data_IF_872895929398
#
_entry.id   IF_872895929398
#
_cell.length_a   1.000
_cell.length_b   1.000
_cell.length_c   1.000
_cell.angle_alpha   90.00
_cell.angle_beta   90.00
_cell.angle_gamma   90.00
#
_symmetry.space_group_name_H-M   'P 1'
#
loop_
_entity.id
_entity.type
_entity.pdbx_description
1 polymer ?
#
# COMPACT_ATOMS: atom_id res chain seq x y z
N UNK A 1 -2.96 -2.12 23.14
CA UNK A 1 -3.17 -1.95 21.83
C UNK A 1 -3.97 -2.86 21.31
N UNK A 2 -5.11 -2.65 20.62
CA UNK A 2 -6.05 -4.07 19.81
C UNK A 2 -5.50 -4.54 19.14
N UNK A 3 -5.59 -5.99 19.07
CA UNK A 3 -4.48 -6.92 18.20
C UNK A 3 -4.71 -6.20 16.67
N UNK A 4 -3.68 -6.13 15.91
CA UNK A 4 -4.07 -5.84 14.27
C UNK A 4 -5.02 -7.06 13.73
N UNK A 5 -5.80 -6.32 13.03
CA UNK A 5 -6.61 -7.50 12.40
C UNK A 5 -5.67 -8.72 11.41
N UNK A 6 -5.03 -8.28 10.77
CA UNK A 6 -3.41 -9.04 10.11
C UNK A 6 -2.98 -10.46 10.81
N UNK A 7 -2.99 -10.25 12.56
CA UNK A 7 -2.01 -11.18 13.24
C UNK A 7 -2.59 -12.22 12.99
N UNK A 8 -3.93 -12.91 13.02
CA UNK A 8 -4.87 -13.85 13.13
C UNK A 8 -4.63 -13.90 11.67
N UNK A 9 -4.11 -13.75 10.34
CA UNK A 9 -4.24 -14.14 9.60
C UNK A 9 -2.92 -14.63 8.60
N UNK A 10 -2.02 -14.19 9.67
CA UNK A 10 -0.42 -13.91 9.14
C UNK A 10 0.10 -14.97 8.26
N UNK A 11 -0.10 -15.97 8.52
CA UNK A 11 0.27 -17.42 8.47
C UNK A 11 -0.16 -17.65 6.70
N UNK A 12 -1.27 -17.77 6.74
CA UNK A 12 -2.57 -17.82 6.08
C UNK A 12 -2.02 -16.75 4.88
N UNK A 13 -1.74 -15.77 5.30
CA UNK A 13 -1.00 -14.43 3.72
C UNK A 13 -0.05 -14.83 3.41
N UNK A 14 1.25 -15.40 4.18
CA UNK A 14 2.12 -15.40 4.09
C UNK A 14 2.08 -16.82 2.89
N UNK A 15 1.59 -18.55 3.37
CA UNK A 15 1.47 -19.30 3.09
C UNK A 15 0.80 -19.60 1.79
N UNK A 16 -0.61 -19.14 1.77
CA UNK A 16 -1.31 -19.72 1.03
C UNK A 16 -2.25 -18.58 0.22
N UNK A 17 -2.26 -16.82 0.37
CA UNK A 17 -2.60 -15.94 0.04
C UNK A 17 -1.48 -15.55 -1.10
N UNK A 18 0.04 -15.42 -0.35
CA UNK A 18 1.14 -15.19 -1.50
C UNK A 18 1.74 -16.08 -2.28
N UNK A 19 1.57 -17.22 -1.53
CA UNK A 19 2.35 -18.27 -2.14
C UNK A 19 1.63 -19.17 -3.16
N UNK A 20 0.17 -19.05 -3.16
CA UNK A 20 -1.19 -19.09 -4.37
C UNK A 20 -1.10 -18.16 -5.31
N UNK A 21 -0.37 -16.86 -5.24
CA UNK A 21 -0.59 -15.84 -6.39
C UNK A 21 0.60 -16.39 -7.62
N UNK A 22 -0.49 -16.90 -8.75
CA UNK A 22 0.50 -17.52 -10.03
C UNK A 22 1.02 -16.44 -10.56
N UNK A 23 2.37 -16.27 -10.45
CA UNK A 23 3.47 -15.25 -10.65
C UNK A 23 3.39 -14.52 -12.12
N UNK A 24 2.80 -14.99 -13.33
CA UNK A 24 2.37 -14.64 -14.40
C UNK A 24 0.98 -14.25 -14.68
N UNK A 25 -0.02 -14.13 -13.87
CA UNK A 25 -1.57 -13.92 -14.31
C UNK A 25 -2.72 -13.09 -13.64
N UNK A 26 -1.58 -12.39 -12.18
CA UNK A 26 -2.24 -11.84 -11.43
C UNK A 26 -1.63 -10.58 -11.37
N UNK A 27 -2.49 -8.57 -11.94
CA UNK A 27 -1.59 -7.54 -12.04
C UNK A 27 -1.50 -7.47 -10.51
N UNK A 28 -1.98 -7.88 -9.63
CA UNK A 28 -2.12 -7.52 -8.10
C UNK A 28 -1.25 -8.48 -7.19
N UNK A 29 -0.24 -9.43 -8.00
CA UNK A 29 0.83 -10.50 -7.25
C UNK A 29 2.28 -9.54 -6.85
N UNK A 30 2.53 -9.65 -5.54
CA UNK A 30 4.06 -9.29 -5.55
C UNK A 30 5.19 -8.50 -6.70
N UNK A 31 5.51 -9.64 -7.49
CA UNK A 31 5.99 -9.77 -8.85
C UNK A 31 5.85 -8.17 -9.72
N UNK A 32 4.92 -8.50 -10.03
CA UNK A 32 3.90 -7.03 -10.41
C UNK A 32 4.02 -6.22 -9.99
N UNK A 33 3.61 -6.04 -8.86
CA UNK A 33 3.75 -4.82 -7.86
C UNK A 33 5.38 -4.50 -7.50
N UNK A 34 6.12 -5.05 -7.58
CA UNK A 34 7.33 -4.58 -7.32
C UNK A 34 8.19 -4.07 -8.56
N UNK A 35 8.00 -4.52 -9.71
CA UNK A 35 8.20 -3.73 -10.86
C UNK A 35 7.36 -2.87 -10.96
N UNK A 36 5.84 -2.12 -10.58
CA UNK A 36 5.86 -1.20 -10.84
C UNK A 36 6.64 -0.20 -9.85
N UNK A 37 6.45 -0.65 -8.63
CA UNK A 37 7.18 0.01 -7.19
C UNK A 37 8.78 0.76 -8.25
N UNK A 38 9.69 -0.16 -9.05
CA UNK A 38 10.62 -0.29 -9.29
C UNK A 38 10.41 1.19 -10.88
N UNK A 39 9.48 1.00 -11.14
CA UNK A 39 9.15 2.18 -12.48
C UNK A 39 8.81 3.23 -11.57
N UNK A 40 8.15 3.70 -11.09
CA UNK A 40 7.97 4.79 -9.64
C UNK A 40 8.85 5.51 -8.90
N UNK A 41 10.06 4.76 -8.46
CA UNK A 41 10.81 4.56 -6.86
C UNK A 41 11.76 5.17 -7.94
N UNK A 42 12.56 4.57 -9.04
CA UNK A 42 13.61 4.13 -9.30
C UNK A 42 14.93 4.12 -8.37
N UNK A 43 15.94 3.99 -9.43
CA UNK A 43 17.22 3.50 -8.52
C UNK A 43 17.50 5.01 -7.54
N UNK A 44 18.24 4.47 -6.45
CA UNK A 44 18.39 5.88 -5.23
C UNK A 44 19.62 4.83 -3.97
N UNK A 45 20.01 5.64 -3.55
CA UNK A 45 20.56 5.51 -2.32
C UNK A 45 20.17 5.49 -0.95
N UNK A 46 20.32 5.28 0.20
CA UNK A 46 20.00 5.93 1.90
C UNK A 46 18.98 4.85 1.91
N UNK A 47 18.29 5.23 3.11
CA UNK A 47 17.26 4.26 3.91
C UNK A 47 16.07 4.69 2.89
N UNK A 48 14.92 3.72 2.32
CA UNK A 48 13.82 3.86 1.60
C UNK A 48 12.79 2.71 3.08
N UNK A 49 11.71 3.95 3.38
CA UNK A 49 10.85 3.70 4.43
C UNK A 49 9.53 2.87 3.93
N UNK A 50 9.31 1.39 4.36
CA UNK A 50 8.06 1.34 3.68
C UNK A 50 7.22 0.63 4.75
N UNK A 51 5.75 1.73 4.66
CA UNK A 51 4.81 1.90 5.45
C UNK A 51 3.76 1.00 5.05
N UNK A 52 3.44 0.21 6.09
CA UNK A 52 2.75 -1.58 6.24
C UNK A 52 3.48 -2.55 5.05
N UNK A 53 4.74 -2.92 6.09
CA UNK A 53 5.38 -3.38 4.98
C UNK A 53 5.19 -5.06 5.12
N UNK A 54 3.74 -5.30 5.56
CA UNK A 54 3.11 -6.39 5.75
C UNK A 54 4.54 -7.31 6.24
N UNK A 55 4.96 -8.42 5.25
CA UNK A 55 5.83 -9.85 5.60
C UNK A 55 7.24 -9.38 4.90
N UNK A 56 6.92 -8.10 4.29
CA UNK A 56 8.41 -7.14 3.69
C UNK A 56 8.85 -8.19 2.02
N UNK A 57 7.74 -8.68 1.34
CA UNK A 57 7.86 -8.96 0.38
C UNK A 57 8.82 -7.90 -0.64
N UNK A 58 8.84 -6.83 -0.66
CA UNK A 58 9.34 -5.76 -1.83
C UNK A 58 10.68 -5.76 -1.23
N UNK A 59 11.10 -6.26 -0.14
CA UNK A 59 12.41 -5.96 0.36
C UNK A 59 14.07 -6.29 -0.63
N UNK A 60 13.50 -7.17 -1.10
CA UNK A 60 14.55 -7.36 -2.15
C UNK A 60 14.15 -6.56 -3.63
N UNK A 61 13.12 -6.17 -3.96
CA UNK A 61 13.57 -5.20 -5.29
C UNK A 61 13.63 -3.88 -4.83
N UNK A 62 13.24 -3.13 -3.47
CA UNK A 62 14.29 -2.03 -3.03
C UNK A 62 15.58 -2.20 -2.92
N UNK A 63 16.00 -3.04 -2.67
CA UNK A 63 17.97 -3.40 -2.50
C UNK A 63 17.87 -3.38 -3.86
N UNK A 64 17.82 -4.30 -4.95
CA UNK A 64 18.35 -4.47 -6.47
C UNK A 64 17.91 -2.63 -6.74
N UNK A 65 17.50 -1.53 -6.40
CA UNK A 65 17.75 -0.69 -6.68
C UNK A 65 18.34 0.32 -5.85
N UNK A 66 19.19 -0.39 -5.40
CA UNK A 66 20.33 0.48 -4.38
C UNK A 66 19.92 1.13 -3.31
N UNK A 67 18.63 1.15 -2.56
CA UNK A 67 17.67 1.40 -1.46
C UNK A 67 18.28 0.43 -0.29
N UNK A 68 18.13 1.05 0.91
CA UNK A 68 18.66 0.03 2.28
C UNK A 68 16.87 0.34 3.06
N UNK A 69 16.08 -0.64 2.21
CA UNK A 69 14.52 -0.55 3.16
C UNK A 69 14.32 -0.71 4.61
N UNK A 70 13.53 -0.64 5.29
CA UNK A 70 13.34 -0.41 6.41
C UNK A 70 11.76 -0.71 6.37
N UNK A 71 11.02 -1.58 7.68
CA UNK A 71 9.60 -1.76 7.26
C UNK A 71 8.92 -1.18 8.50
N UNK A 72 7.84 -0.47 8.99
CA UNK A 72 6.91 -0.71 9.77
C UNK A 72 5.76 -1.31 9.68
N UNK A 73 5.08 -1.97 10.40
CA UNK A 73 4.21 -2.65 10.42
C UNK A 73 3.35 -2.56 11.51
N UNK A 74 1.95 -2.37 11.79
CA UNK A 74 0.70 -2.68 13.12
C UNK A 74 1.02 -3.99 13.77
N UNK A 75 1.06 -5.39 12.49
CA UNK A 75 0.91 -6.66 12.63
C UNK A 75 1.87 -7.36 12.82
N UNK A 76 2.21 -7.85 14.63
CA UNK A 76 3.29 -8.53 14.81
C UNK A 76 3.54 -9.66 14.02
N UNK A 77 2.37 -10.16 13.82
CA UNK A 77 2.62 -11.66 12.81
C UNK A 77 3.40 -11.23 11.52
N UNK A 78 2.73 -10.06 11.39
CA UNK A 78 3.70 -10.19 9.88
C UNK A 78 4.92 -9.81 9.40
N UNK A 79 5.33 -9.15 10.95
CA UNK A 79 6.94 -8.58 11.06
C UNK A 79 7.54 -9.67 11.22
N UNK A 80 6.56 -11.10 12.06
CA UNK A 80 7.83 -12.31 12.30
C UNK A 80 8.01 -12.58 10.80
N UNK A 81 7.51 -12.70 9.96
CA UNK A 81 8.23 -12.75 8.31
C UNK A 81 8.99 -12.22 8.40
N UNK A 82 8.48 -10.78 7.98
CA UNK A 82 9.63 -9.51 7.58
C UNK A 82 10.78 -9.63 8.02
N UNK A 83 11.11 -9.51 9.51
CA UNK A 83 12.15 -9.38 10.07
C UNK A 83 13.67 -10.20 9.43
N UNK A 84 13.38 -11.15 8.50
CA UNK A 84 14.12 -12.41 7.99
C UNK A 84 14.31 -11.45 6.06
N UNK A 85 13.69 -10.77 6.55
CA UNK A 85 13.69 -10.03 4.88
C UNK A 85 14.38 -8.40 5.18
N UNK A 86 13.68 -7.54 5.90
CA UNK A 86 14.11 -6.61 6.41
C UNK A 86 14.40 -5.76 7.59
N UNK A 87 15.03 -4.94 8.01
CA UNK A 87 14.83 -4.36 9.22
C UNK A 87 13.62 -3.65 9.81
N UNK A 88 12.59 -4.13 10.69
CA UNK A 88 11.25 -3.27 11.09
C UNK A 88 10.88 -3.12 12.20
N UNK A 89 9.93 -2.45 12.46
CA UNK A 89 9.59 -1.83 13.69
C UNK A 89 7.87 -1.90 13.86
N UNK A 90 7.47 -2.53 14.98
CA UNK A 90 6.04 -2.53 15.28
C UNK A 90 5.60 -1.32 15.27
N UNK A 91 4.91 -0.37 14.42
CA UNK A 91 4.28 0.76 14.79
C UNK A 91 2.91 1.17 14.04
N UNK A 92 1.88 1.79 14.21
CA UNK A 92 0.99 2.41 13.76
C UNK A 92 1.54 3.39 12.78
N UNK A 93 1.02 3.33 11.29
CA UNK A 93 1.56 4.05 10.76
C UNK A 93 1.44 5.91 10.45
N UNK A 94 0.51 6.00 11.27
CA UNK A 94 -0.38 7.40 11.60
C UNK A 94 0.71 8.33 12.48
N UNK A 95 1.60 7.21 13.19
CA UNK A 95 2.87 7.55 14.68
C UNK A 95 3.83 6.78 14.16
N UNK A 96 4.47 7.37 13.34
CA UNK A 96 5.70 6.38 12.72
C UNK A 96 7.02 6.74 13.90
N UNK A 97 7.65 5.57 14.20
CA UNK A 97 8.54 6.00 15.01
C UNK A 97 9.86 6.46 14.35
N UNK A 98 9.99 7.25 13.66
CA UNK A 98 11.07 7.93 12.46
C UNK A 98 11.10 9.35 13.09
N UNK A 99 12.57 9.58 13.14
CA UNK A 99 12.52 10.81 12.99
C UNK A 99 12.48 12.10 11.84
N UNK A 100 11.85 13.28 11.93
CA UNK A 100 11.59 14.36 11.17
C UNK A 100 12.92 14.36 9.91
N UNK A 101 12.44 14.74 8.60
CA UNK A 101 13.44 14.71 7.90
C UNK A 101 14.34 13.96 7.59
N UNK A 102 14.14 12.62 7.93
CA UNK A 102 15.55 11.53 7.97
C UNK A 102 15.37 10.84 7.08
N UNK A 103 14.50 10.75 5.91
CA UNK A 103 14.50 9.47 4.82
C UNK A 103 14.31 10.14 3.68
N UNK A 104 15.05 9.57 2.53
CA UNK A 104 15.26 10.25 0.98
C UNK A 104 13.65 9.81 0.63
N UNK A 105 13.24 8.68 0.67
CA UNK A 105 12.21 7.95 0.18
C UNK A 105 11.36 7.53 1.04
N UNK A 106 9.74 7.31 0.82
CA UNK A 106 8.98 6.48 1.46
C UNK A 106 8.15 5.56 0.93
N UNK A 107 7.67 4.42 0.83
CA UNK A 107 6.50 3.26 -0.07
C UNK A 107 5.50 3.03 0.65
N UNK A 108 4.43 3.13 0.49
CA UNK A 108 3.07 2.25 0.87
C UNK A 108 2.44 1.68 -0.33
N UNK A 109 2.73 0.34 -0.25
CA UNK A 109 2.04 -0.53 -1.40
C UNK A 109 1.02 -1.38 -0.83
N UNK A 110 -0.58 -1.37 -1.48
CA UNK A 110 -1.75 -2.13 -1.00
C UNK A 110 -1.80 -2.10 0.35
N UNK A 111 -1.51 -0.83 0.83
CA UNK A 111 -2.09 -0.48 2.71
C UNK A 111 -3.60 0.28 3.00
N UNK A 112 -3.75 1.43 1.88
CA UNK A 112 -4.51 2.73 2.05
C UNK A 112 -5.80 2.23 2.53
N UNK A 113 -6.38 0.84 1.83
CA UNK A 113 -7.68 0.76 1.79
C UNK A 113 -7.65 -0.34 3.95
N UNK A 114 -6.56 -0.47 4.21
CA UNK A 114 -6.49 -1.14 5.57
C UNK A 114 -6.35 -0.51 6.63
N UNK A 115 -5.77 0.88 6.30
CA UNK A 115 -5.60 2.54 6.98
C UNK A 115 -7.09 3.00 7.49
N UNK A 116 -7.66 2.84 7.95
CA UNK A 116 -8.70 4.37 8.34
C UNK A 116 -8.80 5.73 8.17
N UNK A 117 -7.39 5.56 9.02
CA UNK A 117 -7.07 7.04 8.72
C UNK A 117 -5.85 7.48 8.13
N UNK A 118 -6.14 7.13 6.82
CA UNK A 118 -4.44 6.60 5.37
C UNK A 118 -4.47 8.36 5.18
N UNK A 119 -5.12 9.66 5.61
CA UNK A 119 -4.83 11.25 5.86
C UNK A 119 -3.85 11.54 6.30
N UNK A 120 -4.12 11.07 8.02
CA UNK A 120 -2.42 11.07 9.11
C UNK A 120 -1.55 9.99 8.74
N UNK A 121 -1.53 9.18 8.11
CA UNK A 121 -0.71 8.26 7.73
C UNK A 121 0.34 9.35 6.79
N UNK A 122 -0.06 9.75 5.49
CA UNK A 122 0.31 10.84 4.88
C UNK A 122 0.87 11.62 5.30
N UNK A 123 0.29 12.27 6.31
CA UNK A 123 1.25 13.32 6.61
C UNK A 123 2.06 13.09 7.91
N UNK A 124 2.38 11.87 8.93
CA UNK A 124 3.25 10.92 8.91
C UNK A 124 4.44 10.86 8.09
N UNK A 125 4.25 10.32 6.70
CA UNK A 125 4.94 10.10 5.51
C UNK A 125 6.04 11.22 5.21
N UNK A 126 5.09 12.82 5.09
CA UNK A 126 5.74 13.90 4.76
C UNK A 126 6.60 14.27 5.63
N UNK A 127 6.42 14.03 7.31
CA UNK A 127 6.96 14.36 8.55
C UNK A 127 8.22 13.66 8.59
N UNK A 128 8.67 12.67 8.15
CA UNK A 128 9.86 11.75 8.00
C UNK A 128 10.25 11.89 6.82
N UNK A 129 9.87 12.37 5.57
CA UNK A 129 10.45 12.57 4.32
C UNK A 129 11.69 14.07 4.36
N UNK A 130 12.10 13.70 4.19
CA UNK A 130 13.39 15.11 3.82
C UNK A 130 12.93 15.71 2.64
N UNK A 131 12.79 17.31 3.09
CA UNK A 131 12.56 18.01 1.82
C UNK A 131 13.32 17.76 0.27
N UNK A 132 12.12 17.33 -0.32
CA UNK A 132 12.25 16.69 -1.99
C UNK A 132 12.25 15.29 -1.97
N UNK A 133 12.03 14.63 -0.67
CA UNK A 133 11.85 13.07 -0.35
C UNK A 133 10.45 12.73 -1.31
N UNK A 134 10.69 11.33 -1.56
CA UNK A 134 10.32 10.84 -2.44
C UNK A 134 8.94 10.35 -1.94
N UNK A 135 7.60 10.34 -2.11
CA UNK A 135 6.88 9.00 -1.89
C UNK A 135 6.02 8.34 -2.79
N UNK A 136 6.40 7.14 -2.91
CA UNK A 136 5.55 6.45 -3.89
C UNK A 136 4.29 5.45 -3.24
N UNK A 137 3.09 5.87 -3.88
CA UNK A 137 1.81 5.18 -3.13
C UNK A 137 1.48 4.12 -4.55
N UNK A 138 1.32 2.76 -4.26
CA UNK A 138 1.04 1.84 -4.80
C UNK A 138 -0.90 1.17 -3.95
N UNK A 139 -1.50 1.18 -4.60
CA UNK A 139 -3.07 0.34 -3.72
C UNK A 139 -3.87 0.47 -4.82
N UNK A 140 -4.97 -0.52 -4.31
CA UNK A 140 -6.48 -0.61 -5.14
C UNK A 140 -6.81 0.52 -5.73
N UNK A 141 -7.55 0.44 -6.94
CA UNK A 141 -8.18 1.44 -7.59
C UNK A 141 -9.32 1.96 -7.01
N UNK A 142 -9.38 3.39 -6.59
CA UNK A 142 -10.18 3.31 -5.79
C UNK A 142 -11.85 3.71 -6.39
N UNK A 143 -11.99 4.40 -8.04
CA UNK A 143 -12.80 3.82 -9.05
C UNK A 143 -13.58 2.49 -9.43
N UNK A 144 -12.49 1.52 -9.64
CA UNK A 144 -12.82 -0.11 -10.34
C UNK A 144 -12.88 -1.53 -8.60
N UNK A 145 -12.73 -0.87 -7.62
CA UNK A 145 -12.36 -2.20 -6.53
C UNK A 145 -12.89 -1.36 -5.27
N UNK A 146 -13.99 -1.79 -4.35
CA UNK A 146 -14.52 -1.56 -3.56
C UNK A 146 -16.10 -2.38 -3.32
N UNK A 147 -16.66 -2.74 -2.46
CA UNK A 147 -17.46 -2.84 -2.12
C UNK A 147 -19.48 -2.80 -3.56
N UNK A 148 -18.60 -1.08 -4.07
CA UNK A 148 -19.67 -0.90 -5.04
C UNK A 148 -19.77 -1.18 -5.91
N UNK A 149 -18.12 -1.83 -6.47
CA UNK A 149 -17.47 -2.04 -7.54
C UNK A 149 -17.42 -3.92 -7.85
N UNK A 150 -19.00 -4.27 -8.78
CA UNK A 150 -19.16 -5.57 -8.81
C UNK A 150 -18.10 -6.15 -10.65
N UNK A 151 -17.36 -6.61 -9.92
CA UNK A 151 -16.25 -7.58 -11.25
C UNK A 151 -16.71 -9.18 -11.23
N UNK A 152 -17.98 -9.75 -11.12
CA UNK A 152 -18.27 -10.64 -11.57
C UNK A 152 -18.21 -11.27 -13.36
N UNK A 153 -18.48 -10.17 -14.19
CA UNK A 153 -18.15 -10.30 -15.43
C UNK A 153 -16.74 -9.80 -15.87
N UNK A 154 -15.61 -10.84 -16.24
CA UNK A 154 -14.04 -10.33 -16.75
C UNK A 154 -14.40 -9.06 -17.64
N UNK A 155 -15.53 -8.86 -19.21
CA UNK A 155 -15.46 -7.85 -19.41
C UNK A 155 -16.13 -6.62 -19.13
N UNK A 156 -16.64 -6.49 -18.09
CA UNK A 156 -16.74 -5.36 -17.09
C UNK A 156 -17.24 -5.11 -16.11
N UNK A 157 -16.86 -3.60 -15.80
CA UNK A 157 -17.34 -3.20 -13.99
C UNK A 157 -18.38 -2.77 -14.00
N UNK A 158 -19.71 -3.04 -13.29
CA UNK A 158 -20.70 -2.75 -13.07
C UNK A 158 -20.37 -1.68 -11.81
N UNK A 159 -20.31 -0.38 -11.68
CA UNK A 159 -20.24 0.56 -10.30
C UNK A 159 -22.02 0.73 -10.27
N UNK A 160 -22.14 0.59 -8.97
CA UNK A 160 -23.40 0.28 -8.09
C UNK A 160 -23.52 1.78 -7.14
N UNK A 161 -24.44 2.06 -6.27
CA UNK A 161 -24.20 3.17 -5.72
C UNK A 161 -23.45 2.36 -4.59
N UNK A 162 -22.82 3.68 -3.44
CA UNK A 162 -21.76 3.27 -2.65
C UNK A 162 -20.30 3.87 -2.94
N UNK A 163 -19.86 4.44 -4.22
CA UNK A 163 -18.75 4.73 -3.97
C UNK A 163 -18.53 5.87 -3.37
N UNK A 164 -19.23 6.62 -2.98
CA UNK A 164 -19.27 7.57 -1.75
C UNK A 164 -18.95 7.37 -0.24
N UNK A 165 -19.44 6.14 0.19
CA UNK A 165 -18.94 5.59 1.33
C UNK A 165 -17.44 5.09 1.64
N UNK A 166 -17.21 5.61 2.65
CA UNK A 166 -16.14 5.31 2.96
C UNK A 166 -16.32 4.14 4.43
N UNK A 167 -17.32 3.68 4.55
CA UNK A 167 -17.09 3.04 5.95
C UNK A 167 -16.35 1.73 5.85
N UNK A 168 -15.96 1.23 6.79
CA UNK A 168 -15.41 -0.07 6.94
C UNK A 168 -16.04 -1.16 6.45
N UNK A 169 -15.87 -1.87 5.62
CA UNK A 169 -16.75 -3.39 4.96
C UNK A 169 -15.73 -4.61 5.01
N UNK A 170 -16.54 -5.72 5.41
CA UNK A 170 -15.67 -7.02 5.05
C UNK A 170 -16.40 -7.56 3.86
N UNK A 171 -17.64 -7.45 3.14
CA UNK A 171 -17.66 -6.88 1.90
C UNK A 171 -16.29 -7.07 1.17
N UNK A 172 -16.43 -8.59 0.85
CA UNK A 172 -15.36 -9.14 -0.51
C UNK A 172 -15.52 -8.28 -2.06
N UNK A 173 -14.85 -7.55 -2.65
CA UNK A 173 -14.57 -7.32 -4.50
C UNK A 173 -13.39 -8.24 -4.63
N UNK A 174 -12.93 -9.31 -4.15
CA UNK A 174 -11.56 -10.28 -4.50
C UNK A 174 -12.36 -11.57 -4.67
N UNK A 175 -11.33 -12.19 -5.47
CA UNK A 175 -11.95 -14.11 -4.94
C UNK A 175 -11.00 -14.52 -4.11
N UNK A 176 -10.00 -13.41 -3.59
CA UNK A 176 -9.14 -14.63 -2.44
C UNK A 176 -9.10 -14.18 -1.16
N UNK A 177 -9.86 -13.89 -0.89
CA UNK A 177 -10.71 -13.62 0.43
C UNK A 177 -9.65 -12.57 1.68
N UNK A 178 -9.40 -11.98 1.09
CA UNK A 178 -8.63 -10.98 2.13
C UNK A 178 -9.42 -10.04 2.71
N UNK A 179 -10.53 -9.58 1.90
CA UNK A 179 -10.92 -8.58 2.42
C UNK A 179 -12.39 -9.29 3.97
N UNK A 180 -12.70 -10.14 3.48
CA UNK A 180 -13.24 -11.04 4.07
C UNK A 180 -13.14 -11.42 5.10
N UNK A 181 -11.69 -11.56 5.78
CA UNK A 181 -11.01 -11.55 6.76
C UNK A 181 -10.63 -10.20 7.52
N UNK A 182 -10.06 -9.42 6.78
CA UNK A 182 -9.29 -8.13 7.59
C UNK A 182 -10.14 -6.99 7.53
N UNK A 183 -11.27 -7.16 6.50
CA UNK A 183 -11.98 -5.88 5.92
C UNK A 183 -11.37 -4.80 5.76
N UNK A 184 -12.06 -3.53 5.12
CA UNK A 184 -11.63 -2.55 4.61
C UNK A 184 -12.39 -1.30 4.56
N UNK A 185 -11.37 -0.18 4.04
CA UNK A 185 -12.40 0.53 3.80
C UNK A 185 -12.47 1.78 2.58
N UNK A 186 -13.11 2.39 2.17
CA UNK A 186 -12.95 3.29 0.59
C UNK A 186 -12.67 4.70 1.07
N UNK A 187 -12.25 5.12 0.11
CA UNK A 187 -10.97 6.43 -0.02
C UNK A 187 -12.27 7.05 -1.13
N UNK A 188 -12.56 7.44 -2.13
CA UNK A 188 -12.85 8.03 -3.31
C UNK A 188 -11.90 9.04 -3.86
N UNK A 189 -11.51 8.51 -5.15
CA UNK A 189 -10.65 9.18 -5.79
C UNK A 189 -10.19 10.68 -5.26
N UNK A 190 -10.98 11.54 -5.73
CA UNK A 190 -10.69 13.10 -5.02
C UNK A 190 -10.72 13.19 -3.59
N UNK A 191 -11.42 12.33 -2.86
CA UNK A 191 -10.48 12.42 -1.38
C UNK A 191 -9.14 11.47 -1.37
N UNK A 192 -8.77 10.62 -1.72
CA UNK A 192 -7.44 9.99 -1.68
C UNK A 192 -6.25 11.34 -1.98
N UNK A 193 -6.18 12.30 -3.56
CA UNK A 193 -5.91 13.12 -3.75
C UNK A 193 -5.94 14.28 -3.22
N UNK A 194 -6.47 14.59 -2.52
CA UNK A 194 -6.54 15.80 -1.77
C UNK A 194 -5.78 15.59 -0.02
N UNK A 195 -6.18 14.21 -0.06
CA UNK A 195 -5.29 14.25 1.32
C UNK A 195 -3.85 13.80 1.31
N UNK A 196 -3.10 13.86 -0.05
CA UNK A 196 -1.78 13.82 -0.58
C UNK A 196 -1.89 15.31 -0.62
N UNK A 197 -2.19 16.12 -1.19
CA UNK A 197 -2.06 17.43 -1.48
C UNK A 197 -2.05 18.28 0.23
N UNK A 198 -3.12 17.71 1.29
CA UNK A 198 -3.49 18.40 2.25
C UNK A 198 -2.33 17.69 3.42
N UNK A 199 -1.54 16.61 3.19
CA UNK A 199 -0.23 16.52 3.77
C UNK A 199 0.73 17.42 3.49
N UNK A 200 1.12 18.24 2.55
CA UNK A 200 2.38 18.79 1.60
C UNK A 200 3.18 18.14 0.72
N UNK A 201 2.17 17.15 0.39
CA UNK A 201 2.94 15.95 -1.19
C UNK A 201 2.61 16.73 -2.39
N UNK A 202 3.49 17.18 -3.12
CA UNK A 202 3.00 17.73 -4.36
C UNK A 202 2.97 15.77 -5.71
N UNK A 203 2.06 16.10 -5.84
CA UNK A 203 2.01 15.33 -6.82
C UNK A 203 2.86 14.92 -8.27
N UNK A 204 3.31 13.94 -8.71
CA UNK A 204 3.81 14.59 -9.96
C UNK A 204 3.91 13.23 -11.04
N UNK A 205 4.05 12.33 -10.86
CA UNK A 205 3.04 11.03 -11.75
C UNK A 205 2.06 10.07 -11.43
N UNK A 206 1.30 9.08 -11.90
CA UNK A 206 0.61 8.41 -11.88
C UNK A 206 0.69 7.81 -12.87
N UNK A 207 0.24 6.22 -12.53
CA UNK A 207 -0.10 5.15 -13.35
C UNK A 207 -1.23 4.23 -12.75
N UNK A 208 -1.57 3.36 -13.87
CA UNK A 208 -2.65 2.35 -13.60
C UNK A 208 -1.97 1.19 -14.08
N UNK A 209 -3.05 -0.16 -13.23
CA UNK A 209 -1.76 -1.31 -13.27
C UNK A 209 -2.90 -2.59 -13.38
N UNK A 210 -3.01 -3.44 -14.51
CA UNK A 210 -4.55 -4.39 -14.28
C UNK A 210 -5.05 -4.22 -15.73
N UNK A 211 -5.56 -5.46 -16.15
CA UNK A 211 -6.10 -5.90 -17.55
C UNK A 211 -7.02 -6.71 -17.29
N UNK A 212 -8.65 -6.60 -17.75
CA UNK A 212 -8.72 -5.51 -19.20
C UNK A 212 -8.92 -4.25 -18.47
N UNK A 213 -9.56 -4.49 -17.26
CA UNK A 213 -9.66 -2.79 -16.26
C UNK A 213 -8.68 -2.78 -15.08
N UNK A 214 -8.01 -1.22 -15.05
CA UNK A 214 -7.19 -1.33 -13.97
C UNK A 214 -7.84 -1.88 -12.46
N UNK A 215 -7.19 -2.69 -11.52
CA UNK A 215 -7.41 -3.03 -10.43
C UNK A 215 -6.42 -2.17 -9.46
N UNK A 216 -5.24 -1.34 -10.02
CA UNK A 216 -4.40 -0.68 -9.33
C UNK A 216 -4.41 0.97 -9.70
N UNK A 217 -4.16 1.30 -8.90
CA UNK A 217 -3.80 2.77 -8.98
C UNK A 217 -2.71 3.23 -8.13
N UNK A 218 -1.80 3.89 -8.69
CA UNK A 218 0.19 4.26 -8.15
C UNK A 218 0.24 5.62 -8.54
N UNK A 219 0.90 6.23 -7.59
CA UNK A 219 1.31 8.08 -7.99
C UNK A 219 2.58 7.80 -7.65
N UNK A 220 3.78 8.65 -7.62
CA UNK A 220 4.69 9.53 -6.75
C UNK A 220 4.16 10.94 -6.85
N UNK A 221 4.78 11.54 -5.42
CA UNK A 221 4.40 12.84 -4.76
C UNK A 221 5.66 12.80 -4.11
N UNK A 222 5.93 14.53 -4.17
CA UNK A 222 7.14 14.78 -3.43
C UNK A 222 6.74 15.95 -2.31
N UNK A 223 7.80 15.69 -1.27
CA UNK A 223 7.52 16.66 -0.03
C UNK A 223 8.84 17.83 -0.75
N UNK A 224 7.50 18.60 -0.46
CA UNK A 224 7.74 20.67 -0.10
C UNK A 224 9.66 20.74 0.13
N UNK A 225 9.90 21.88 -0.54
CA UNK A 225 11.57 21.69 -0.50
C UNK A 225 11.26 22.74 0.40
#
# INVERSE_FOLDING_TARGET
MSAAAYDQIAEWYEQDFLGGQDAETSDGNPRSLSRLLGDLLGTGSGTCLEIGCGTGVHAAALRDLGWAPIGVDLSRGMLDHARNRLPVAQADAARLPVRDNSVPAAVAVMVHTDMPHYPAVLREATRVLRPGGLFVHIGVHPCFCGAFADRADPEAIVVRPGYLDGAWTKASWTDQGVRDKVGATHLPLPGLLHAFLDAGLALERFAEHGAPTPIVMALTARKHG
#
